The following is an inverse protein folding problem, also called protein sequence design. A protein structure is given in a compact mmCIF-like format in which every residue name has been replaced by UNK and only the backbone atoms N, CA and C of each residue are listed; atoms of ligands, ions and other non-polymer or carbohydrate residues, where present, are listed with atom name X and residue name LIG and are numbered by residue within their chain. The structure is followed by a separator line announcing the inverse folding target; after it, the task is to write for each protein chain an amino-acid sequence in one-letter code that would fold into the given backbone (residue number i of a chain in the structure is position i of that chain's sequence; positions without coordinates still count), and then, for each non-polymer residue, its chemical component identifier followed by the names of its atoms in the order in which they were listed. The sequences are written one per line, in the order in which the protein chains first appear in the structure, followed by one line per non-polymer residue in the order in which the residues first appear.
data_IF_849898016300
#
_entry.id   IF_849898016300
#
_cell.length_a   1.000
_cell.length_b   1.000
_cell.length_c   1.000
_cell.angle_alpha   90.00
_cell.angle_beta   90.00
_cell.angle_gamma   90.00
#
_symmetry.space_group_name_H-M   'P 1'
#
loop_
_entity.id
_entity.type
_entity.pdbx_description
1 polymer ?
#
# COMPACT_ATOMS: atom_id res chain seq x y z
N UNK A 1 10.23 -9.73 23.21
CA UNK A 1 9.48 -8.56 22.68
C UNK A 1 8.57 -8.71 22.25
N UNK A 2 7.29 -7.17 22.98
CA UNK A 2 5.95 -6.93 22.11
C UNK A 2 5.07 -7.76 23.35
N UNK A 3 5.73 -8.13 24.74
CA UNK A 3 5.12 -9.16 25.44
C UNK A 3 3.63 -7.91 26.46
N UNK A 4 3.51 -6.73 26.07
CA UNK A 4 3.20 -5.88 26.87
C UNK A 4 2.80 -5.11 26.37
N UNK A 5 1.67 -4.77 25.78
CA UNK A 5 0.81 -3.61 24.95
C UNK A 5 1.47 -2.90 23.89
N UNK A 6 2.57 -3.37 23.49
CA UNK A 6 3.81 -2.45 22.01
C UNK A 6 3.23 -2.30 20.98
N UNK A 7 3.14 -1.40 20.14
CA UNK A 7 3.22 -1.39 18.84
C UNK A 7 4.43 -2.08 17.62
N UNK A 8 3.70 -2.55 17.35
CA UNK A 8 4.86 -3.35 16.20
C UNK A 8 4.61 -2.71 15.09
N UNK A 9 5.48 -2.39 14.56
CA UNK A 9 5.88 -1.62 13.17
C UNK A 9 6.37 -2.85 12.14
N UNK A 10 5.32 -3.10 10.97
CA UNK A 10 5.68 -4.04 9.93
C UNK A 10 5.33 -3.45 8.62
N UNK A 11 5.81 -4.06 7.72
CA UNK A 11 5.51 -3.56 6.16
C UNK A 11 5.15 -5.27 5.17
N UNK A 12 4.24 -4.78 4.63
CA UNK A 12 3.26 -5.88 3.62
C UNK A 12 4.19 -6.32 2.63
N UNK A 13 4.97 -7.36 2.52
CA UNK A 13 6.01 -8.06 1.66
C UNK A 13 5.48 -8.76 0.58
N UNK A 14 6.04 -9.43 -0.69
CA UNK A 14 5.68 -10.61 -1.45
C UNK A 14 5.73 -11.40 -0.86
N UNK A 15 6.28 -11.68 0.35
CA UNK A 15 5.86 -12.95 1.16
C UNK A 15 5.12 -12.75 2.40
N UNK A 16 4.55 -11.78 2.65
CA UNK A 16 3.37 -11.01 3.06
C UNK A 16 3.90 -10.44 4.58
N UNK A 17 3.47 -9.91 5.78
CA UNK A 17 3.97 -9.06 6.84
C UNK A 17 4.64 -9.18 7.18
N UNK A 18 5.99 -8.42 7.32
CA UNK A 18 7.23 -8.17 7.90
C UNK A 18 7.24 -7.50 8.38
N UNK A 19 7.70 -7.79 10.12
CA UNK A 19 8.17 -6.66 11.29
C UNK A 19 9.61 -5.83 10.40
N UNK A 20 9.64 -4.53 10.71
CA UNK A 20 10.81 -3.53 10.20
C UNK A 20 11.97 -4.19 10.63
N UNK A 21 12.29 -4.69 11.77
CA UNK A 21 13.73 -4.87 12.26
C UNK A 21 13.78 -6.29 11.76
N UNK A 22 12.82 -7.27 10.38
CA UNK A 22 13.71 -8.39 9.93
C UNK A 22 12.64 -8.42 8.40
N UNK A 23 13.20 -7.39 7.40
CA UNK A 23 12.82 -7.76 6.25
C UNK A 23 13.74 -8.92 5.11
N UNK A 24 12.82 -9.72 4.86
CA UNK A 24 13.38 -10.72 3.97
C UNK A 24 13.11 -10.66 2.20
N UNK A 25 11.51 -10.28 2.19
CA UNK A 25 10.93 -10.02 1.10
C UNK A 25 10.56 -8.60 0.95
N UNK A 26 10.75 -8.70 -0.65
CA UNK A 26 10.74 -7.38 -1.14
C UNK A 26 9.01 -6.56 -1.03
N UNK A 27 9.07 -5.39 -0.49
CA UNK A 27 7.58 -4.96 -0.31
C UNK A 27 6.79 -5.14 -1.50
N UNK A 28 5.49 -5.60 -0.92
CA UNK A 28 4.50 -5.25 -2.46
C UNK A 28 3.70 -4.15 -2.35
N UNK A 29 4.01 -3.62 -3.71
CA UNK A 29 3.86 -2.04 -3.84
C UNK A 29 2.38 -2.41 -4.37
N UNK A 30 2.17 -3.57 -4.91
CA UNK A 30 0.53 -3.27 -5.06
C UNK A 30 -0.46 -3.55 -4.21
N UNK A 31 -0.06 -4.24 -2.83
CA UNK A 31 -1.05 -3.91 -1.92
C UNK A 31 -1.29 -2.61 -1.29
N UNK A 32 -0.23 -2.30 -1.25
CA UNK A 32 -0.20 -0.55 -1.19
C UNK A 32 -1.18 0.20 -2.16
N UNK A 33 -0.90 0.41 -3.25
CA UNK A 33 -1.78 0.83 -3.95
C UNK A 33 -2.72 0.57 -3.76
N UNK A 34 -3.02 -0.70 -4.24
CA UNK A 34 -4.72 -1.25 -3.77
C UNK A 34 -5.55 -1.21 -2.51
N UNK A 35 -4.67 -1.03 -1.69
CA UNK A 35 -5.48 -1.18 0.14
C UNK A 35 -4.87 0.30 0.67
N UNK A 36 -4.61 0.82 0.29
CA UNK A 36 -4.46 1.99 1.34
C UNK A 36 -4.20 3.69 -0.05
N UNK A 37 -3.52 3.33 -1.28
CA UNK A 37 -3.81 4.89 -1.90
C UNK A 37 -5.42 5.01 -2.16
N UNK A 38 -5.98 3.71 -3.12
CA UNK A 38 -6.57 3.76 -3.82
C UNK A 38 -7.95 3.97 -2.93
N UNK A 39 -8.61 3.15 -1.41
CA UNK A 39 -9.82 3.84 -0.74
C UNK A 39 -9.46 5.52 -0.43
N UNK A 40 -8.25 5.99 -0.83
CA UNK A 40 -8.05 7.07 -0.09
C UNK A 40 -8.86 8.25 -0.96
N UNK A 41 -8.15 7.69 -2.18
CA UNK A 41 -8.18 8.78 -4.14
C UNK A 41 -10.00 8.35 -4.28
N UNK A 42 -10.52 6.86 -3.94
CA UNK A 42 -11.95 7.31 -4.45
C UNK A 42 -12.93 7.75 -3.49
N UNK A 43 -12.49 7.92 -2.53
CA UNK A 43 -13.00 8.83 -1.71
C UNK A 43 -12.52 10.49 -1.31
N UNK A 44 -12.04 10.80 -2.41
CA UNK A 44 -11.69 12.23 -2.76
C UNK A 44 -11.88 12.77 -4.11
N UNK A 45 -11.14 11.89 -4.79
CA UNK A 45 -11.11 12.27 -6.47
C UNK A 45 -12.89 12.54 -6.94
N UNK A 46 -13.48 11.67 -6.96
CA UNK A 46 -15.44 12.08 -7.24
C UNK A 46 -16.25 13.66 -6.98
N UNK A 47 -15.04 14.15 -6.07
CA UNK A 47 -15.45 15.47 -5.56
C UNK A 47 -15.14 16.67 -6.87
N UNK A 48 -13.42 15.95 -7.22
CA UNK A 48 -12.69 16.74 -7.98
C UNK A 48 -13.34 16.32 -9.64
N UNK A 49 -14.23 15.53 -9.64
CA UNK A 49 -14.45 15.19 -10.82
C UNK A 49 -12.88 13.93 -11.91
N UNK A 50 -12.49 13.57 -10.83
CA UNK A 50 -10.81 12.64 -10.84
C UNK A 50 -11.73 10.87 -10.61
N UNK A 51 -11.08 10.37 -11.25
CA UNK A 51 -10.77 8.81 -10.90
C UNK A 51 -9.89 8.16 -10.74
N UNK A 52 -9.70 7.29 -9.62
CA UNK A 52 -8.08 6.80 -9.85
C UNK A 52 -7.80 5.94 -10.61
N UNK A 53 -8.60 4.52 -11.46
CA UNK A 53 -8.10 4.09 -12.33
C UNK A 53 -7.65 4.97 -13.37
N UNK A 54 -8.05 6.35 -14.26
CA UNK A 54 -7.72 6.91 -14.99
C UNK A 54 -5.99 7.55 -14.56
N UNK A 55 -5.63 7.55 -13.34
CA UNK A 55 -4.29 8.31 -13.06
C UNK A 55 -3.67 7.20 -13.03
N UNK A 56 -3.79 5.75 -12.30
CA UNK A 56 -2.90 4.21 -12.41
C UNK A 56 -2.75 3.87 -13.53
N UNK A 57 -3.72 3.60 -14.31
CA UNK A 57 -3.50 2.94 -15.96
C UNK A 57 -3.11 3.50 -16.69
N UNK A 58 -3.10 5.10 -16.53
CA UNK A 58 -1.83 5.76 -17.72
C UNK A 58 -0.60 5.71 -17.54
N UNK A 59 0.09 4.85 -16.37
CA UNK A 59 1.43 5.06 -15.75
C UNK A 59 1.87 3.58 -15.76
N UNK A 60 0.86 2.52 -15.91
CA UNK A 60 1.49 1.31 -15.86
C UNK A 60 2.15 0.33 -16.90
N UNK A 61 1.94 1.41 -18.38
CA UNK A 61 2.71 1.04 -19.74
C UNK A 61 4.33 1.39 -19.88
N UNK A 62 4.98 1.72 -19.19
CA UNK A 62 6.17 2.33 -19.52
C UNK A 62 7.58 1.29 -18.44
N UNK A 63 7.17 0.31 -17.95
CA UNK A 63 8.85 -0.24 -17.42
C UNK A 63 8.33 -2.20 -18.02
#
# INVERSE_FOLDING_TARGET
QYQRGGWISYLITTGGPQPLERLLSPVDYEHYISRQLKPVADAILPFVGGEFERLVNGQLGLF
#
